data_IF_269561346447
#
_entry.id   IF_269561346447
#
_cell.length_a   1.000
_cell.length_b   1.000
_cell.length_c   1.000
_cell.angle_alpha   90.00
_cell.angle_beta   90.00
_cell.angle_gamma   90.00
#
_symmetry.space_group_name_H-M   'P 1'
#
loop_
_entity.id
_entity.type
_entity.pdbx_description
1 polymer ?
#
# COMPACT_ATOMS: atom_id res chain seq x y z
N UNK A 1 6.15 29.05 -7.14
CA UNK A 1 6.51 27.59 -8.10
C UNK A 1 7.60 27.20 -7.08
N UNK A 2 7.61 26.07 -6.33
CA UNK A 2 8.66 25.27 -5.08
C UNK A 2 9.09 24.03 -5.72
N UNK A 3 10.22 24.09 -4.59
CA UNK A 3 10.59 22.62 -4.57
C UNK A 3 10.41 21.44 -3.27
N UNK A 4 9.58 20.91 -3.96
CA UNK A 4 9.68 19.10 -3.12
C UNK A 4 10.24 18.07 -3.45
N UNK A 5 11.43 18.00 -2.29
CA UNK A 5 12.46 16.75 -2.12
C UNK A 5 11.87 15.55 -1.59
N UNK A 6 11.20 14.43 -2.05
CA UNK A 6 10.55 13.69 -1.28
C UNK A 6 11.85 12.14 -1.29
N UNK A 7 12.42 11.71 -0.01
CA UNK A 7 13.54 10.73 0.22
C UNK A 7 12.91 9.81 1.21
N UNK A 8 12.86 8.55 0.26
CA UNK A 8 12.33 7.03 1.08
C UNK A 8 13.15 6.67 1.97
N UNK A 9 13.25 6.76 3.55
CA UNK A 9 13.91 6.23 4.40
C UNK A 9 13.17 5.29 4.81
N UNK A 10 12.20 4.36 4.74
CA UNK A 10 12.14 3.01 5.11
C UNK A 10 11.21 2.65 4.02
N UNK A 11 10.60 1.30 4.22
CA UNK A 11 9.21 1.15 4.03
C UNK A 11 8.09 1.46 4.12
N UNK A 12 7.71 1.94 4.71
CA UNK A 12 6.50 3.01 5.25
C UNK A 12 6.96 3.99 5.09
N UNK A 13 7.44 5.07 5.10
CA UNK A 13 7.04 6.74 4.88
C UNK A 13 8.34 7.21 4.05
N UNK A 14 7.93 8.38 3.23
CA UNK A 14 9.12 9.19 3.00
C UNK A 14 9.25 10.22 3.46
N UNK A 15 10.54 10.82 3.83
CA UNK A 15 10.56 12.08 4.55
C UNK A 15 10.35 13.28 3.38
N UNK A 16 9.46 14.22 3.71
CA UNK A 16 9.20 15.57 2.90
C UNK A 16 10.23 16.53 3.14
N UNK A 17 11.02 17.41 2.32
CA UNK A 17 11.78 18.70 2.48
C UNK A 17 10.97 19.58 1.51
N UNK A 18 10.60 20.99 1.77
CA UNK A 18 10.33 21.60 1.24
C UNK A 18 11.25 22.81 0.53
N UNK A 19 11.28 24.18 0.37
CA UNK A 19 11.52 25.49 -0.07
C UNK A 19 11.00 26.19 0.70
N UNK A 20 9.92 25.53 1.12
CA UNK A 20 8.64 26.89 1.68
C UNK A 20 7.66 26.05 2.03
N UNK A 21 7.21 26.86 3.36
CA UNK A 21 6.41 26.77 4.29
C UNK A 21 5.07 26.12 3.71
N UNK A 22 4.60 27.36 2.66
CA UNK A 22 3.16 26.95 2.69
C UNK A 22 3.16 25.87 1.88
N UNK A 23 3.84 25.43 1.23
CA UNK A 23 3.85 24.18 0.86
C UNK A 23 4.11 23.16 1.50
N UNK A 24 4.05 23.13 2.61
CA UNK A 24 4.14 22.33 3.86
C UNK A 24 2.39 22.47 4.26
N UNK A 25 1.46 23.14 4.29
CA UNK A 25 0.49 23.18 4.51
C UNK A 25 -0.87 22.83 3.22
N UNK A 26 0.13 22.84 1.79
CA UNK A 26 -0.60 22.41 1.00
C UNK A 26 -0.60 21.06 1.28
N UNK A 27 0.40 20.52 1.06
CA UNK A 27 0.75 18.81 1.19
C UNK A 27 -0.32 18.63 2.34
N UNK A 28 -0.42 18.98 3.46
CA UNK A 28 -1.10 18.59 4.70
C UNK A 28 -2.45 18.47 4.38
N UNK A 29 -3.15 19.84 3.71
CA UNK A 29 -4.71 20.05 3.66
C UNK A 29 -4.86 18.91 2.23
N UNK A 30 -3.69 18.72 1.61
CA UNK A 30 -3.91 17.36 0.07
C UNK A 30 -4.29 16.13 0.53
N UNK A 31 -3.09 16.02 1.71
CA UNK A 31 -3.35 14.36 2.35
C UNK A 31 -4.18 14.64 3.65
N UNK A 32 -5.42 15.58 3.79
CA UNK A 32 -6.10 14.99 4.66
C UNK A 32 -7.62 15.40 4.24
N UNK A 33 -8.27 14.00 4.74
CA UNK A 33 -9.51 13.29 4.78
C UNK A 33 -10.71 13.57 5.54
N UNK A 34 -11.48 13.32 5.72
CA UNK A 34 -12.42 13.44 6.01
C UNK A 34 -13.17 12.18 6.31
N UNK A 35 -12.81 11.17 7.72
CA UNK A 35 -13.61 9.54 7.84
C UNK A 35 -15.24 10.03 7.67
N UNK A 36 -15.58 8.81 7.26
CA UNK A 36 -16.68 8.50 6.73
C UNK A 36 -17.65 8.58 8.33
N UNK A 37 -18.39 9.72 8.63
CA UNK A 37 -19.41 9.93 10.46
C UNK A 37 -18.58 10.71 11.22
N UNK A 38 -17.74 11.59 10.58
CA UNK A 38 -17.10 12.45 11.72
C UNK A 38 -17.75 13.44 11.72
N UNK A 39 -18.85 13.93 11.41
CA UNK A 39 -20.10 14.97 11.86
C UNK A 39 -20.85 14.67 13.19
N UNK A 40 -20.76 13.58 13.56
CA UNK A 40 -21.42 12.65 14.37
C UNK A 40 -20.43 12.13 16.15
N UNK A 41 -19.01 12.12 15.46
CA UNK A 41 -17.88 12.05 16.48
C UNK A 41 -18.06 13.22 17.43
N UNK A 42 -17.43 12.70 19.18
CA UNK A 42 -17.96 14.38 20.26
C UNK A 42 -16.65 15.00 19.97
N UNK A 43 -15.42 14.51 19.74
CA UNK A 43 -13.85 15.33 19.11
C UNK A 43 -14.54 16.70 18.38
N UNK A 44 -15.33 16.11 17.25
CA UNK A 44 -15.59 17.34 16.06
C UNK A 44 -16.52 18.09 16.54
N UNK A 45 -17.62 17.82 17.35
CA UNK A 45 -18.72 18.58 17.86
C UNK A 45 -18.39 19.30 19.06
N UNK A 46 -17.29 19.24 19.60
CA UNK A 46 -16.86 19.96 20.62
C UNK A 46 -15.68 20.59 20.28
N UNK A 47 -15.22 20.43 18.73
CA UNK A 47 -14.17 21.24 18.24
C UNK A 47 -12.73 21.43 18.97
N UNK A 48 -12.51 20.24 19.28
CA UNK A 48 -10.94 19.54 19.82
C UNK A 48 -10.54 18.58 18.72
N UNK A 49 -11.47 18.37 17.84
CA UNK A 49 -10.72 17.89 16.26
C UNK A 49 -11.67 18.62 15.06
N UNK A 50 -10.78 18.51 14.04
CA UNK A 50 -10.57 19.51 12.91
C UNK A 50 -11.85 18.68 11.94
N UNK A 51 -11.93 17.23 12.17
CA UNK A 51 -12.96 16.14 11.64
C UNK A 51 -12.29 15.62 10.85
N UNK A 52 -10.67 15.33 10.40
CA UNK A 52 -9.84 15.27 9.40
C UNK A 52 -8.85 14.18 9.38
N UNK A 53 -8.72 13.21 9.00
CA UNK A 53 -7.41 12.33 9.60
C UNK A 53 -6.46 13.00 8.11
N UNK A 54 -5.26 13.38 8.79
CA UNK A 54 -3.98 14.09 8.33
C UNK A 54 -2.87 13.00 7.76
N UNK A 55 -2.95 12.14 6.57
CA UNK A 55 -1.49 11.38 6.25
C UNK A 55 -0.14 12.11 6.51
N UNK A 56 -0.11 12.89 6.26
CA UNK A 56 0.87 13.70 6.08
C UNK A 56 1.07 14.50 7.67
N UNK A 57 2.28 14.15 8.43
CA UNK A 57 2.94 14.07 9.63
C UNK A 57 3.67 15.80 9.57
N UNK A 58 3.05 17.04 9.66
CA UNK A 58 3.52 18.21 9.87
C UNK A 58 4.81 18.49 10.34
N UNK A 59 4.89 18.06 11.68
CA UNK A 59 5.87 18.15 12.37
C UNK A 59 7.00 17.14 12.55
N UNK A 60 7.34 15.69 11.91
CA UNK A 60 8.29 14.89 11.30
C UNK A 60 8.69 15.12 9.59
N UNK A 61 7.63 16.05 8.81
CA UNK A 61 7.65 15.86 7.61
C UNK A 61 7.27 14.46 7.08
N UNK A 62 6.49 13.41 7.53
CA UNK A 62 6.56 11.79 7.43
C UNK A 62 5.20 12.11 6.45
N UNK A 63 5.16 11.43 5.01
CA UNK A 63 4.05 10.96 4.21
C UNK A 63 4.42 8.98 3.71
N UNK A 64 3.57 8.53 3.87
CA UNK A 64 3.40 7.13 3.82
C UNK A 64 3.57 6.97 2.46
N UNK A 65 4.35 5.57 2.17
CA UNK A 65 5.48 5.53 0.88
C UNK A 65 4.09 4.89 -0.60
N UNK A 66 3.17 4.71 0.20
CA UNK A 66 1.83 4.63 -0.64
C UNK A 66 1.30 5.66 -1.34
N UNK A 67 1.67 6.88 -1.07
CA UNK A 67 0.54 8.14 -1.32
C UNK A 67 2.07 8.36 -2.56
N UNK A 68 2.96 8.09 -3.24
CA UNK A 68 4.04 8.66 -3.64
C UNK A 68 2.97 9.27 -4.92
N UNK A 69 2.36 8.31 -5.82
CA UNK A 69 1.46 8.66 -6.61
C UNK A 69 0.46 9.90 -6.83
N UNK A 70 0.41 9.96 -5.57
CA UNK A 70 -0.79 11.06 -4.94
C UNK A 70 0.30 12.44 -5.18
N UNK A 71 1.57 12.41 -4.47
CA UNK A 71 2.19 13.58 -3.95
C UNK A 71 2.93 14.04 -5.84
N UNK A 72 3.09 13.27 -6.35
CA UNK A 72 3.61 13.31 -7.88
C UNK A 72 2.23 13.94 -9.11
N UNK A 73 1.19 13.41 -8.15
CA UNK A 73 0.07 14.17 -8.92
C UNK A 73 -0.39 15.79 -8.34
N UNK A 74 0.19 16.12 -7.03
CA UNK A 74 -0.21 17.11 -5.75
C UNK A 74 0.66 18.51 -6.78
N UNK A 75 1.89 17.60 -6.94
CA UNK A 75 3.31 18.63 -7.44
C UNK A 75 2.78 18.93 -9.08
N UNK A 76 2.37 18.08 -9.69
CA UNK A 76 2.14 18.75 -11.27
C UNK A 76 0.91 19.39 -10.74
N UNK A 77 -0.42 19.24 -10.39
CA UNK A 77 -1.33 20.20 -10.11
C UNK A 77 -0.79 21.17 -9.25
N UNK A 78 -0.14 21.39 -8.78
CA UNK A 78 0.39 22.90 -8.02
C UNK A 78 2.20 23.29 -8.62
N UNK A 79 1.83 23.14 -9.91
CA UNK A 79 2.99 23.49 -10.72
C UNK A 79 4.17 23.83 -9.73
N UNK A 80 4.78 22.69 -9.04
CA UNK A 80 6.10 22.49 -8.06
C UNK A 80 6.80 21.62 -8.83
N UNK A 81 8.20 21.45 -8.59
CA UNK A 81 9.12 20.87 -8.85
C UNK A 81 9.24 19.52 -8.22
N UNK A 82 8.87 18.36 -8.27
CA UNK A 82 9.16 17.08 -7.46
C UNK A 82 10.96 16.66 -7.71
N UNK A 83 11.67 16.15 -7.01
CA UNK A 83 12.67 15.70 -6.56
C UNK A 83 12.46 14.05 -5.83
N UNK A 84 12.67 13.19 -6.69
CA UNK A 84 12.19 11.62 -5.94
C UNK A 84 13.42 11.00 -5.44
N UNK A 85 13.60 10.62 -4.23
CA UNK A 85 15.36 10.31 -3.89
C UNK A 85 14.95 8.83 -3.38
N UNK A 86 15.33 7.81 -3.81
CA UNK A 86 15.62 6.42 -3.52
C UNK A 86 14.21 6.08 -3.38
N UNK A 87 13.39 6.48 -4.36
CA UNK A 87 11.89 5.87 -4.52
C UNK A 87 11.73 5.04 -6.26
N UNK A 88 13.06 4.71 -6.45
CA UNK A 88 12.67 3.63 -7.52
C UNK A 88 11.62 2.32 -7.84
N UNK A 89 10.78 2.31 -8.06
CA UNK A 89 9.97 0.79 -8.16
C UNK A 89 10.83 -0.43 -8.28
N UNK A 90 10.41 -0.84 -7.43
CA UNK A 90 11.25 -2.50 -7.07
C UNK A 90 11.20 -3.14 -8.46
N UNK A 91 12.23 -3.81 -8.68
CA UNK A 91 12.42 -5.15 -9.97
C UNK A 91 11.51 -5.79 -9.64
N UNK A 92 10.46 -6.35 -10.74
CA UNK A 92 10.02 -7.66 -10.39
C UNK A 92 10.19 -8.27 -9.72
N UNK A 93 9.56 -9.18 -8.96
CA UNK A 93 10.47 -10.05 -8.07
C UNK A 93 9.97 -11.66 -8.14
N UNK A 94 9.25 -12.05 -8.68
CA UNK A 94 9.12 -13.34 -9.63
C UNK A 94 8.84 -13.06 -11.41
N UNK A 95 9.08 -14.14 -11.84
CA UNK A 95 8.82 -14.11 -13.30
C UNK A 95 7.53 -14.95 -13.24
N UNK A 96 6.49 -15.02 -14.84
CA UNK A 96 5.43 -15.09 -14.70
C UNK A 96 5.60 -17.27 -14.54
N UNK A 97 6.66 -17.14 -14.98
CA UNK A 97 6.89 -18.55 -15.96
C UNK A 97 7.12 -19.38 -14.17
N UNK A 98 8.15 -18.62 -13.44
CA UNK A 98 8.69 -19.06 -12.13
C UNK A 98 7.62 -19.05 -11.48
N UNK A 99 6.79 -18.15 -11.08
CA UNK A 99 5.33 -18.36 -10.53
C UNK A 99 4.34 -19.38 -10.85
N UNK A 100 4.21 -19.47 -12.19
CA UNK A 100 3.21 -20.92 -12.71
C UNK A 100 4.27 -21.97 -12.34
N UNK A 101 5.15 -22.34 -12.12
CA UNK A 101 6.09 -23.66 -11.88
C UNK A 101 6.16 -23.64 -10.15
N UNK A 102 6.02 -22.63 -9.43
CA UNK A 102 5.73 -22.16 -7.92
C UNK A 102 4.44 -22.91 -8.00
N UNK A 103 3.51 -22.04 -8.44
CA UNK A 103 1.73 -22.95 -8.58
C UNK A 103 1.59 -23.95 -8.50
N UNK A 104 2.05 -24.97 -9.71
CA UNK A 104 1.96 -26.37 -9.88
C UNK A 104 2.64 -27.09 -8.58
N UNK A 105 3.85 -26.74 -7.86
CA UNK A 105 4.74 -27.32 -6.74
C UNK A 105 3.42 -27.17 -5.81
N UNK A 106 3.06 -26.07 -5.35
CA UNK A 106 2.37 -25.45 -4.29
C UNK A 106 1.11 -26.37 -4.39
N UNK A 107 0.20 -26.71 -5.42
CA UNK A 107 -0.53 -27.84 -5.51
C UNK A 107 -1.39 -28.93 -6.13
N UNK A 108 0.18 -29.72 -6.46
CA UNK A 108 0.62 -30.51 -6.83
C UNK A 108 -0.41 -31.89 -6.26
N UNK A 109 -0.61 -32.06 -4.45
CA UNK A 109 -1.51 -33.01 -3.90
C UNK A 109 -2.87 -32.13 -3.72
N UNK A 110 -3.32 -31.52 -4.89
CA UNK A 110 -4.64 -30.32 -4.43
C UNK A 110 -5.83 -30.51 -5.93
N UNK A 111 -7.16 -30.48 -5.74
CA UNK A 111 -7.71 -30.80 -7.11
C UNK A 111 -7.66 -29.22 -7.66
N UNK A 112 -7.12 -28.80 -6.63
CA UNK A 112 -7.13 -26.82 -6.82
C UNK A 112 -6.63 -26.71 -8.27
N UNK A 113 -7.63 -25.84 -8.99
CA UNK A 113 -6.65 -24.85 -10.46
C UNK A 113 -6.88 -23.33 -10.34
N UNK A 114 -5.42 -22.83 -10.36
CA UNK A 114 -5.75 -21.62 -10.16
C UNK A 114 -6.32 -20.73 -11.51
N UNK A 115 -7.31 -19.76 -11.90
CA UNK A 115 -8.11 -19.28 -12.59
C UNK A 115 -6.85 -18.02 -12.92
N UNK A 116 -7.56 -17.30 -14.15
CA UNK A 116 -6.56 -16.84 -14.64
C UNK A 116 -6.16 -15.35 -14.06
N UNK A 117 -7.03 -14.95 -13.51
CA UNK A 117 -7.83 -13.98 -12.72
C UNK A 117 -6.91 -13.66 -11.43
N UNK A 118 -6.99 -15.04 -11.05
CA UNK A 118 -5.67 -15.01 -9.18
C UNK A 118 -4.37 -15.40 -9.59
N UNK A 119 -4.22 -15.82 -10.74
CA UNK A 119 -2.66 -15.44 -11.10
C UNK A 119 -2.17 -14.46 -11.26
N UNK A 120 -3.21 -13.43 -12.16
CA UNK A 120 -2.71 -11.90 -12.08
C UNK A 120 -2.94 -11.08 -10.85
N UNK A 121 -3.79 -11.12 -10.46
CA UNK A 121 -3.85 -10.69 -8.77
C UNK A 121 -2.62 -11.21 -8.25
N UNK A 122 -2.30 -12.31 -7.82
CA UNK A 122 -1.06 -13.08 -7.15
C UNK A 122 -0.10 -12.54 -7.31
N UNK A 123 0.08 -12.92 -8.82
CA UNK A 123 1.66 -12.38 -9.56
C UNK A 123 1.80 -10.77 -9.04
N UNK A 124 0.89 -9.73 -9.36
CA UNK A 124 0.93 -8.50 -9.54
C UNK A 124 1.30 -8.23 -7.75
N UNK A 125 0.58 -8.78 -6.80
CA UNK A 125 0.78 -8.43 -5.10
C UNK A 125 2.26 -9.04 -4.73
N UNK A 126 2.38 -10.01 -5.37
CA UNK A 126 4.16 -10.34 -5.26
C UNK A 126 5.22 -9.43 -5.48
N UNK A 127 5.17 -8.90 -7.25
CA UNK A 127 6.16 -8.25 -7.76
C UNK A 127 5.95 -6.55 -7.01
N UNK A 128 4.58 -5.88 -7.08
CA UNK A 128 4.07 -4.61 -6.51
C UNK A 128 4.50 -4.84 -5.28
N UNK A 129 4.70 -5.63 -4.20
CA UNK A 129 4.89 -5.48 -2.64
C UNK A 129 3.87 -5.22 -1.69
N UNK A 130 2.87 -3.91 -2.41
CA UNK A 130 2.10 -3.38 -1.95
C UNK A 130 1.12 -2.84 -2.28
N UNK A 131 -0.17 -2.92 -1.81
CA UNK A 131 -1.43 -2.97 -3.10
C UNK A 131 -2.93 -3.15 -2.17
N UNK A 132 -3.83 -2.84 -3.21
CA UNK A 132 -5.05 -3.53 -2.38
C UNK A 132 -5.53 -4.31 -3.15
N UNK A 133 -6.03 -5.40 -3.39
CA UNK A 133 -6.76 -6.48 -4.66
C UNK A 133 -8.22 -5.99 -3.93
N UNK A 134 -8.48 -5.66 -4.89
CA UNK A 134 -10.04 -5.25 -4.68
C UNK A 134 -10.99 -6.31 -5.57
N UNK A 135 -11.89 -7.63 -4.36
CA UNK A 135 -11.96 -8.99 -4.79
C UNK A 135 -13.66 -8.91 -4.64
N UNK A 136 -14.65 -9.48 -5.39
CA UNK A 136 -15.67 -9.69 -5.35
C UNK A 136 -15.86 -11.02 -3.93
N UNK A 137 -16.79 -11.51 -3.40
CA UNK A 137 -17.30 -12.41 -2.69
C UNK A 137 -16.86 -13.86 -3.47
N UNK A 138 -16.51 -14.93 -2.93
CA UNK A 138 -16.58 -16.27 -3.51
C UNK A 138 -15.44 -16.35 -4.80
N UNK A 139 -14.37 -14.68 -5.08
CA UNK A 139 -13.59 -14.79 -5.76
C UNK A 139 -11.92 -16.02 -5.65
N UNK A 140 -12.26 -16.80 -4.25
CA UNK A 140 -10.81 -17.58 -3.81
C UNK A 140 -9.86 -16.77 -3.35
N UNK A 141 -10.56 -15.19 -2.58
CA UNK A 141 -9.63 -14.52 -1.83
C UNK A 141 -8.43 -15.55 -1.06
N UNK A 142 -9.12 -16.19 -0.75
CA UNK A 142 -8.08 -17.61 0.40
C UNK A 142 -7.14 -18.40 -0.46
N UNK A 143 -7.57 -18.69 -1.36
CA UNK A 143 -6.17 -19.14 -2.49
C UNK A 143 -5.49 -18.56 -2.62
N UNK A 144 -5.85 -16.91 -3.08
CA UNK A 144 -5.12 -16.09 -3.68
C UNK A 144 -3.72 -15.68 -2.37
N UNK A 145 -4.15 -15.63 -1.05
CA UNK A 145 -3.42 -15.42 0.49
C UNK A 145 -2.34 -16.77 -0.39
N UNK A 146 -3.18 -17.83 0.11
CA UNK A 146 -2.31 -18.82 -0.15
C UNK A 146 -0.82 -19.31 -0.60
N UNK A 147 -1.32 -18.53 -2.13
CA UNK A 147 -0.19 -18.79 -3.20
C UNK A 147 0.34 -17.65 -2.71
N UNK A 148 0.07 -16.35 -2.02
CA UNK A 148 1.33 -15.24 -2.01
C UNK A 148 2.19 -16.11 -1.23
N UNK A 149 1.85 -16.55 0.31
CA UNK A 149 2.34 -16.75 1.42
C UNK A 149 3.71 -17.56 0.88
N UNK A 150 2.69 -19.10 0.35
CA UNK A 150 3.42 -20.03 -0.34
C UNK A 150 4.73 -19.70 -0.95
N UNK A 151 4.64 -19.05 -2.33
CA UNK A 151 5.75 -18.24 -2.99
C UNK A 151 6.61 -17.16 -2.30
N UNK A 152 6.07 -16.73 -0.96
CA UNK A 152 6.84 -15.70 -0.12
C UNK A 152 8.06 -16.47 0.52
N UNK A 153 7.71 -17.61 0.91
CA UNK A 153 8.41 -18.94 1.69
C UNK A 153 9.38 -19.55 0.65
N UNK A 154 8.99 -19.58 -0.28
CA UNK A 154 9.77 -20.41 -0.97
C UNK A 154 10.70 -19.23 -1.78
N UNK A 155 10.84 -18.69 -2.40
CA UNK A 155 11.30 -17.64 -3.01
C UNK A 155 12.37 -16.94 -2.03
N UNK A 156 11.77 -16.45 -0.97
CA UNK A 156 12.67 -15.58 -0.22
C UNK A 156 13.15 -16.24 1.01
N UNK A 157 12.66 -17.53 1.21
CA UNK A 157 13.13 -18.23 2.52
C UNK A 157 12.51 -17.44 3.98
N UNK A 158 11.27 -16.73 3.79
CA UNK A 158 10.76 -15.96 5.23
C UNK A 158 10.25 -16.95 5.95
N UNK A 159 10.75 -16.85 7.34
CA UNK A 159 10.32 -17.86 8.75
C UNK A 159 9.29 -17.21 9.02
N UNK A 160 8.80 -16.27 9.34
CA UNK A 160 7.42 -15.78 9.59
C UNK A 160 6.74 -14.39 8.75
N UNK A 161 5.87 -14.91 8.81
CA UNK A 161 4.42 -14.30 7.90
C UNK A 161 3.65 -13.64 8.81
N UNK A 162 3.08 -12.49 9.00
CA UNK A 162 1.85 -11.94 9.67
C UNK A 162 0.74 -11.99 8.79
N UNK A 163 -0.68 -12.75 9.33
CA UNK A 163 -1.67 -12.56 7.91
C UNK A 163 -2.52 -12.45 9.36
N UNK A 164 -3.28 -10.60 8.78
CA UNK A 164 -4.34 -10.02 10.14
C UNK A 164 -5.97 -10.12 9.41
N UNK A 165 -6.89 -10.76 10.16
CA UNK A 165 -7.83 -10.87 9.47
C UNK A 165 -8.97 -10.38 10.28
N UNK A 166 -9.94 -9.77 10.38
CA UNK A 166 -11.19 -8.94 10.83
C UNK A 166 -11.78 -9.85 12.11
N UNK A 167 -11.91 -11.28 11.83
CA UNK A 167 -12.99 -12.37 12.44
C UNK A 167 -12.20 -13.50 13.00
N UNK A 168 -12.02 -14.32 13.97
CA UNK A 168 -11.81 -15.18 14.72
C UNK A 168 -12.08 -16.42 14.24
N UNK A 169 -13.44 -16.58 13.46
CA UNK A 169 -13.90 -17.38 12.19
C UNK A 169 -13.03 -17.50 11.35
N UNK A 170 -12.61 -16.37 10.59
CA UNK A 170 -11.17 -16.80 9.83
C UNK A 170 -9.77 -17.08 9.82
N UNK A 171 -9.72 -17.37 11.40
CA UNK A 171 -7.94 -17.98 11.57
C UNK A 171 -8.48 -19.49 11.63
N UNK A 172 -9.39 -20.14 11.85
CA UNK A 172 -9.73 -21.10 11.60
C UNK A 172 -10.24 -22.12 10.40
N UNK A 173 -10.10 -21.08 9.27
CA UNK A 173 -10.29 -21.53 7.72
C UNK A 173 -9.03 -21.84 7.20
#
# INVERSE_FOLDING_TARGET
>A
MGRITATKINETYLYIKVDDGDILFGIDNYFALHPKGYEFMPSYKNHSWDGKTHFFKVVSHHLPVGLIDDLERFAKLNHHELNLVNCEKPEPWISRERFESNCKQILAESDYKVRDYQAEATLAALNERRGVLECCTSSGKSLMIYLILRNLMMEKQYKKMLLIVPSIMLVTQ
#
